data_IF_829057350883
#
_entry.id   IF_829057350883
#
_cell.length_a   1.000
_cell.length_b   1.000
_cell.length_c   1.000
_cell.angle_alpha   90.00
_cell.angle_beta   90.00
_cell.angle_gamma   90.00
#
_symmetry.space_group_name_H-M   'P 1'
#
loop_
_entity.id
_entity.type
_entity.pdbx_description
1 polymer ?
#
# COMPACT_ATOMS: atom_id res chain seq x y z
N UNK A 1 -22.72 9.78 -4.58
CA UNK A 1 -22.53 11.34 -4.77
C UNK A 1 -21.19 11.29 -4.26
N UNK A 2 -20.17 10.65 -4.98
CA UNK A 2 -18.76 10.12 -4.27
C UNK A 2 -17.70 10.03 -4.78
N UNK A 3 -17.70 10.69 -5.94
CA UNK A 3 -16.85 10.54 -7.08
C UNK A 3 -15.24 12.06 -6.77
N UNK A 4 -16.09 13.06 -6.10
CA UNK A 4 -14.94 14.14 -5.82
C UNK A 4 -13.79 14.09 -4.81
N UNK A 5 -14.32 13.18 -3.55
CA UNK A 5 -13.42 13.03 -2.25
C UNK A 5 -12.44 11.90 -2.46
N UNK A 6 -12.70 10.56 -4.01
CA UNK A 6 -11.93 9.66 -3.78
C UNK A 6 -10.89 10.33 -4.62
N UNK A 7 -10.88 10.92 -5.75
CA UNK A 7 -9.73 11.81 -6.18
C UNK A 7 -8.92 12.45 -5.56
N UNK A 8 -9.56 12.82 -4.47
CA UNK A 8 -8.85 14.44 -3.46
C UNK A 8 -7.74 13.59 -2.51
N UNK A 9 -8.04 12.21 -1.87
CA UNK A 9 -7.17 11.19 -1.59
C UNK A 9 -6.31 10.52 -2.59
N UNK A 10 -6.78 10.23 -3.57
CA UNK A 10 -5.44 9.67 -4.72
C UNK A 10 -4.59 10.93 -4.99
N UNK A 11 -5.08 12.13 -4.92
CA UNK A 11 -4.04 13.11 -5.20
C UNK A 11 -3.32 13.51 -4.02
N UNK A 12 -3.60 13.32 -3.15
CA UNK A 12 -3.15 12.74 -1.53
C UNK A 12 -1.62 11.96 -1.30
N UNK A 13 -2.40 11.01 -1.86
CA UNK A 13 -1.17 9.75 -2.17
C UNK A 13 -0.22 9.74 -3.07
N UNK A 14 -0.34 10.47 -4.09
CA UNK A 14 0.36 10.72 -5.25
C UNK A 14 1.40 11.66 -4.60
N UNK A 15 0.93 12.93 -4.22
CA UNK A 15 1.81 13.92 -3.46
C UNK A 15 2.74 13.18 -2.65
N UNK A 16 2.46 12.45 -1.50
CA UNK A 16 3.01 11.71 -0.30
C UNK A 16 4.24 10.42 -1.21
N UNK A 17 3.62 10.45 -1.83
CA UNK A 17 5.01 9.33 -3.31
C UNK A 17 5.63 10.05 -3.40
N UNK A 18 5.57 11.31 -4.65
CA UNK A 18 6.11 12.36 -5.01
C UNK A 18 7.33 12.40 -3.99
N UNK A 19 6.85 13.16 -2.68
CA UNK A 19 7.78 13.39 -2.37
C UNK A 19 8.80 12.77 -1.51
N UNK A 20 8.51 11.42 -1.11
CA UNK A 20 9.10 10.16 -0.91
C UNK A 20 10.26 10.12 -1.81
N UNK A 21 9.97 9.79 -2.92
CA UNK A 21 10.95 9.27 -4.25
C UNK A 21 11.64 10.74 -3.92
N UNK A 22 11.54 11.75 -4.28
CA UNK A 22 12.37 13.14 -4.31
C UNK A 22 13.52 13.39 -3.03
N UNK A 23 13.05 12.72 -1.74
CA UNK A 23 13.76 12.42 -0.59
C UNK A 23 14.86 11.74 -0.90
N UNK A 24 13.96 10.13 -1.18
CA UNK A 24 15.32 8.98 -1.71
C UNK A 24 16.43 9.17 -2.35
N UNK A 25 15.56 10.05 -3.23
CA UNK A 25 16.68 10.44 -4.93
C UNK A 25 17.54 11.69 -4.37
N UNK A 26 17.40 12.31 -3.06
CA UNK A 26 18.07 13.59 -3.01
C UNK A 26 19.34 13.49 -2.94
N UNK A 27 20.19 14.40 -3.93
CA UNK A 27 21.62 14.12 -3.80
C UNK A 27 22.62 14.76 -2.55
N UNK A 28 21.75 15.79 -2.24
CA UNK A 28 22.25 16.06 -0.76
C UNK A 28 22.74 15.43 0.35
N UNK A 29 21.79 14.24 0.16
CA UNK A 29 22.21 13.50 1.01
C UNK A 29 21.30 14.64 2.69
N UNK A 30 20.36 15.07 2.69
CA UNK A 30 20.07 15.41 4.09
C UNK A 30 19.45 15.08 4.65
N UNK A 31 19.78 14.24 5.73
CA UNK A 31 18.80 13.42 7.07
C UNK A 31 17.92 14.46 7.42
N UNK A 32 18.15 15.92 7.04
CA UNK A 32 16.24 16.36 7.84
C UNK A 32 15.75 17.06 6.98
N UNK A 33 14.49 16.94 6.84
CA UNK A 33 13.36 17.09 6.27
C UNK A 33 12.94 18.46 6.77
N UNK A 34 13.78 19.52 6.91
CA UNK A 34 13.13 20.48 7.94
C UNK A 34 11.76 21.49 7.68
N UNK A 35 11.25 21.37 6.73
CA UNK A 35 9.89 21.86 6.49
C UNK A 35 8.63 20.82 6.78
N UNK A 36 9.22 19.43 7.54
CA UNK A 36 8.04 18.89 8.34
C UNK A 36 8.89 17.95 9.30
N UNK A 37 9.82 18.76 9.88
CA UNK A 37 10.73 18.62 11.19
C UNK A 37 11.12 17.03 11.40
N UNK A 38 11.02 16.32 9.92
CA UNK A 38 11.39 14.83 9.77
C UNK A 38 13.09 14.66 9.80
N UNK A 39 13.66 13.43 10.30
CA UNK A 39 15.15 13.07 10.74
C UNK A 39 14.87 11.71 10.15
N UNK A 40 15.53 11.63 8.87
CA UNK A 40 15.93 10.05 7.98
C UNK A 40 17.19 9.40 8.66
N UNK A 41 16.58 8.18 9.84
CA UNK A 41 17.76 7.31 10.30
C UNK A 41 18.92 7.24 9.67
N UNK A 42 20.21 6.75 9.61
CA UNK A 42 21.45 6.14 8.50
C UNK A 42 21.62 4.65 8.93
N UNK A 43 21.79 3.96 8.31
CA UNK A 43 21.83 2.01 8.65
C UNK A 43 23.39 1.93 9.21
N UNK A 44 24.18 2.82 8.87
CA UNK A 44 25.67 3.07 9.69
C UNK A 44 26.49 4.07 9.18
N UNK A 45 27.00 4.67 9.46
CA UNK A 45 27.78 6.09 9.50
C UNK A 45 29.76 5.15 8.77
N UNK A 46 30.06 4.22 9.37
CA UNK A 46 31.24 3.64 8.83
C UNK A 46 31.40 2.97 7.31
N UNK A 47 30.12 2.86 6.82
CA UNK A 47 29.74 1.99 5.30
C UNK A 47 28.95 2.68 4.37
N UNK A 48 29.37 4.23 4.80
CA UNK A 48 28.91 4.85 3.82
C UNK A 48 27.75 5.40 4.04
N UNK A 49 27.35 6.70 3.70
CA UNK A 49 25.80 7.16 3.97
C UNK A 49 24.50 6.22 3.34
N UNK A 50 24.20 5.23 3.76
CA UNK A 50 23.03 4.51 3.36
C UNK A 50 21.84 5.22 4.29
N UNK A 51 20.66 5.93 3.71
CA UNK A 51 19.94 6.07 4.19
C UNK A 51 19.02 4.87 4.39
N UNK A 52 17.90 4.98 5.71
CA UNK A 52 17.19 3.89 6.18
C UNK A 52 15.67 5.00 5.98
N UNK A 53 15.05 4.28 4.66
CA UNK A 53 13.95 5.24 4.48
C UNK A 53 12.74 3.24 5.14
N UNK A 54 12.01 3.79 5.46
CA UNK A 54 10.51 2.31 6.31
C UNK A 54 9.44 3.73 6.21
N UNK A 55 8.25 2.50 6.23
CA UNK A 55 6.98 2.55 5.99
C UNK A 55 7.07 4.02 7.39
N UNK A 56 7.65 4.06 8.32
CA UNK A 56 7.29 4.80 9.41
C UNK A 56 7.37 6.43 8.62
N UNK A 57 8.22 6.77 7.68
CA UNK A 57 8.52 8.28 7.57
C UNK A 57 7.27 8.10 6.08
N UNK A 58 7.28 6.81 5.81
CA UNK A 58 6.00 7.66 4.58
C UNK A 58 4.71 8.12 5.41
N UNK A 59 4.55 7.41 6.78
CA UNK A 59 3.50 7.51 7.68
C UNK A 59 3.35 8.87 8.07
N UNK A 60 4.44 9.51 8.05
CA UNK A 60 4.51 11.16 8.31
C UNK A 60 4.42 11.90 7.85
N UNK A 61 4.82 11.94 6.20
CA UNK A 61 4.47 12.45 5.03
C UNK A 61 3.50 12.31 4.56
N UNK A 62 2.72 11.01 4.47
CA UNK A 62 1.47 11.05 4.05
C UNK A 62 0.32 12.16 5.27
N UNK A 63 0.59 11.85 6.68
CA UNK A 63 0.26 12.61 7.95
C UNK A 63 0.02 14.22 7.36
N UNK A 64 1.08 14.66 7.35
CA UNK A 64 1.61 15.47 6.86
C UNK A 64 0.77 16.77 5.76
N UNK A 65 1.04 15.57 4.40
CA UNK A 65 0.03 15.77 3.28
C UNK A 65 -1.66 15.99 3.49
N UNK A 66 -1.68 15.23 4.28
CA UNK A 66 -3.37 15.31 4.36
C UNK A 66 -3.71 16.43 5.46
N UNK A 67 -2.99 16.83 6.49
CA UNK A 67 -3.34 18.16 7.09
C UNK A 67 -3.24 19.15 6.23
N UNK A 68 -2.00 19.36 5.70
CA UNK A 68 -1.88 20.71 4.41
C UNK A 68 -3.16 20.52 3.34
N UNK A 69 -3.71 19.37 3.29
CA UNK A 69 -4.94 19.16 2.27
C UNK A 69 -5.72 20.41 2.45
N UNK A 70 -7.00 20.86 1.21
CA UNK A 70 -7.61 21.85 1.42
C UNK A 70 -8.74 21.11 1.49
N UNK A 71 -9.06 19.86 1.69
CA UNK A 71 -9.99 19.11 1.99
C UNK A 71 -11.11 19.64 3.16
N UNK A 72 -11.56 20.13 3.01
CA UNK A 72 -12.39 20.15 4.62
C UNK A 72 -13.11 18.93 5.26
N UNK A 73 -13.00 19.16 6.72
CA UNK A 73 -14.10 18.02 7.09
C UNK A 73 -13.20 16.33 7.00
N UNK A 74 -12.35 16.51 6.57
CA UNK A 74 -11.03 14.91 5.76
C UNK A 74 -10.49 15.08 7.50
N UNK A 75 -10.34 13.74 7.70
CA UNK A 75 -9.72 13.01 9.13
C UNK A 75 -9.30 12.10 8.95
N UNK A 76 -8.44 11.90 10.13
CA UNK A 76 -7.71 10.65 9.91
C UNK A 76 -7.45 9.83 11.25
N UNK A 77 -7.42 8.12 11.50
CA UNK A 77 -6.30 8.09 12.52
C UNK A 77 -5.37 6.90 12.36
N UNK A 78 -4.58 6.53 13.21
CA UNK A 78 -3.65 5.98 12.80
C UNK A 78 -3.33 4.80 13.79
N UNK A 79 -2.97 3.38 12.92
CA UNK A 79 -2.72 2.45 13.77
C UNK A 79 -4.32 1.40 14.14
N UNK A 80 -5.53 1.84 13.50
CA UNK A 80 -6.43 1.46 13.61
C UNK A 80 -6.75 -0.08 13.72
N UNK A 81 -7.38 -0.29 14.90
CA UNK A 81 -7.66 -1.85 15.02
C UNK A 81 -9.24 -2.15 14.26
N UNK A 82 -8.22 -3.11 13.22
CA UNK A 82 -9.51 -4.06 12.34
C UNK A 82 -10.71 -4.59 13.17
N UNK A 83 -11.69 -4.32 12.59
CA UNK A 83 -13.11 -4.68 13.30
C UNK A 83 -13.03 -6.43 13.78
N UNK A 84 -12.38 -6.88 12.62
CA UNK A 84 -12.47 -8.22 13.10
C UNK A 84 -11.10 -8.94 13.43
N UNK A 85 -11.02 -10.00 14.33
CA UNK A 85 -9.91 -10.82 14.87
C UNK A 85 -9.33 -11.90 14.03
N UNK A 86 -8.00 -11.56 14.00
CA UNK A 86 -7.38 -12.54 12.95
C UNK A 86 -6.36 -13.23 14.05
N UNK A 87 -6.20 -14.77 13.60
CA UNK A 87 -4.79 -15.53 13.59
C UNK A 87 -4.37 -15.70 12.38
N UNK A 88 -2.82 -14.98 12.54
CA UNK A 88 -2.01 -14.97 11.61
C UNK A 88 -1.14 -16.39 11.90
N UNK A 89 -1.52 -17.46 11.16
CA UNK A 89 -0.05 -18.82 10.95
C UNK A 89 0.94 -18.37 9.89
N UNK A 90 2.04 -18.92 10.60
CA UNK A 90 3.03 -19.10 9.64
C UNK A 90 2.85 -19.39 7.89
N UNK A 91 1.68 -19.43 7.87
CA UNK A 91 1.46 -19.57 6.18
C UNK A 91 0.89 -18.80 5.71
N UNK A 92 1.29 -17.88 4.28
CA UNK A 92 0.90 -16.59 3.70
C UNK A 92 -0.59 -16.87 3.14
N UNK A 93 -1.56 -18.06 3.17
CA UNK A 93 -2.72 -18.36 2.55
C UNK A 93 -3.38 -19.24 3.44
N UNK A 94 -3.08 -19.87 4.99
CA UNK A 94 -3.67 -20.85 5.46
C UNK A 94 -4.21 -19.78 6.62
N UNK A 95 -5.90 -20.25 6.60
CA UNK A 95 -6.72 -19.78 7.74
C UNK A 95 -7.14 -18.78 8.53
N UNK A 96 -6.76 -17.26 8.04
CA UNK A 96 -7.44 -16.26 9.26
C UNK A 96 -8.92 -16.84 9.46
N UNK A 97 -8.71 -17.29 11.03
CA UNK A 97 -9.50 -17.60 11.34
C UNK A 97 -10.63 -16.35 11.57
N UNK A 98 -11.26 -16.18 10.84
CA UNK A 98 -12.03 -14.61 11.23
C UNK A 98 -12.86 -15.09 12.28
N UNK A 99 -13.02 -13.78 13.41
CA UNK A 99 -13.35 -14.20 14.67
C UNK A 99 -13.26 -14.80 15.27
N UNK A 100 -11.97 -15.97 15.25
CA UNK A 100 -11.49 -16.82 16.17
C UNK A 100 -11.28 -16.08 17.88
N UNK A 101 -11.78 -17.25 18.65
CA UNK A 101 -11.54 -16.95 20.48
C UNK A 101 -10.25 -16.22 20.56
N UNK A 102 -9.42 -16.76 20.16
CA UNK A 102 -8.07 -16.47 20.36
C UNK A 102 -7.34 -15.75 19.59
N UNK A 103 -7.81 -15.21 18.02
CA UNK A 103 -7.36 -13.75 17.66
C UNK A 103 -7.24 -13.13 18.12
N UNK A 104 -6.58 -11.85 17.20
CA UNK A 104 -6.40 -10.86 17.55
C UNK A 104 -6.34 -9.70 16.79
N UNK A 105 -7.32 -8.19 16.68
CA UNK A 105 -7.37 -7.16 16.06
C UNK A 105 -5.99 -7.07 15.21
N UNK A 106 -5.93 -6.93 13.95
CA UNK A 106 -4.74 -6.33 13.28
C UNK A 106 -4.48 -5.19 13.18
N UNK A 107 -3.84 -4.51 12.60
CA UNK A 107 -3.73 -2.66 12.69
C UNK A 107 -3.61 -2.37 11.17
N UNK A 108 -4.45 -1.37 11.09
CA UNK A 108 -4.53 -0.72 9.84
C UNK A 108 -3.62 0.60 9.95
N UNK A 109 -3.00 1.16 9.25
CA UNK A 109 -1.86 2.32 9.01
C UNK A 109 -2.84 3.26 9.46
N UNK A 110 -3.29 3.60 8.41
CA UNK A 110 -4.40 5.34 8.34
C UNK A 110 -5.98 4.27 7.78
N UNK A 111 -6.73 5.12 8.52
CA UNK A 111 -8.36 4.79 8.07
C UNK A 111 -8.60 6.53 8.14
N UNK A 112 -8.97 6.95 7.25
CA UNK A 112 -9.67 8.35 6.27
C UNK A 112 -11.08 8.83 6.50
N UNK A 113 -11.08 9.24 6.94
CA UNK A 113 -13.08 10.01 7.45
C UNK A 113 -13.20 11.32 6.68
N UNK A 114 -14.48 10.78 6.71
CA UNK A 114 -15.00 12.69 6.02
C UNK A 114 -16.63 12.89 6.69
N UNK A 115 -16.69 13.78 6.98
CA UNK A 115 -18.44 14.51 7.42
C UNK A 115 -18.09 15.28 8.36
N UNK A 116 -19.33 15.45 9.21
CA UNK A 116 -19.50 15.35 10.93
C UNK A 116 -18.36 14.54 12.05
N UNK A 117 -17.92 16.00 12.74
CA UNK A 117 -17.15 15.25 13.98
C UNK A 117 -17.46 14.16 14.83
N UNK A 118 -18.84 14.39 14.83
CA UNK A 118 -19.25 13.30 16.04
C UNK A 118 -19.44 12.09 15.12
N UNK A 119 -19.95 11.99 14.03
CA UNK A 119 -19.82 11.01 13.21
C UNK A 119 -19.88 10.77 12.07
N UNK A 120 -18.10 11.06 11.88
CA UNK A 120 -17.67 10.85 10.67
C UNK A 120 -17.49 9.28 9.46
N UNK A 121 -17.73 9.89 8.54
CA UNK A 121 -17.81 8.68 7.98
C UNK A 121 -16.52 7.73 7.37
N UNK A 122 -16.11 7.02 7.49
CA UNK A 122 -15.08 6.33 6.62
C UNK A 122 -14.72 6.03 5.62
N UNK A 123 -13.92 6.72 4.68
CA UNK A 123 -14.06 6.62 3.84
C UNK A 123 -13.38 5.70 2.82
N UNK A 124 -11.76 5.54 3.24
CA UNK A 124 -10.55 3.99 3.30
C UNK A 124 -9.97 3.53 3.96
N UNK A 125 -9.31 2.81 4.20
CA UNK A 125 -8.30 1.89 4.46
C UNK A 125 -6.99 2.72 4.03
N UNK A 126 -5.60 2.67 4.46
CA UNK A 126 -4.87 2.88 3.95
C UNK A 126 -3.32 1.73 4.31
N UNK A 127 -2.75 1.38 3.54
CA UNK A 127 -1.23 0.23 4.05
C UNK A 127 -0.26 1.01 3.10
N UNK A 128 1.08 0.78 4.10
CA UNK A 128 2.10 1.01 3.75
C UNK A 128 3.37 0.09 3.11
N UNK A 129 3.86 -0.17 2.36
CA UNK A 129 5.11 -1.41 2.31
C UNK A 129 6.31 -1.04 1.44
N UNK A 130 7.01 -1.23 2.24
CA UNK A 130 8.34 -0.81 2.39
C UNK A 130 9.35 -2.09 1.26
N UNK A 131 9.74 -2.24 0.10
CA UNK A 131 10.71 -3.67 -0.53
C UNK A 131 10.23 -4.46 -1.03
N UNK A 132 10.66 -5.60 -1.51
CA UNK A 132 10.31 -6.48 -1.78
C UNK A 132 10.28 -7.78 -0.51
N UNK A 133 9.28 -7.55 0.38
CA UNK A 133 8.86 -8.15 1.16
C UNK A 133 8.68 -9.89 1.48
N UNK A 134 8.91 -10.40 2.12
CA UNK A 134 7.53 -12.24 2.29
C UNK A 134 6.29 -11.97 1.58
N UNK A 135 5.70 -12.55 0.82
CA UNK A 135 4.10 -12.82 0.30
C UNK A 135 3.94 -12.95 1.20
N UNK A 136 3.52 -13.58 2.93
CA UNK A 136 2.80 -13.52 3.94
C UNK A 136 2.81 -12.16 4.67
N UNK A 137 3.59 -11.34 4.11
CA UNK A 137 3.45 -9.25 5.13
C UNK A 137 2.18 -9.25 3.89
N UNK A 138 2.45 -8.99 2.82
CA UNK A 138 1.29 -8.51 1.36
C UNK A 138 -0.03 -9.05 1.78
N UNK A 139 -0.05 -10.98 1.41
CA UNK A 139 -1.01 -11.33 2.20
C UNK A 139 -1.87 -11.16 3.28
N UNK A 140 -1.37 -10.38 4.49
CA UNK A 140 -1.82 -9.92 5.56
C UNK A 140 -2.72 -8.30 5.38
N UNK A 141 -1.46 -7.61 4.79
CA UNK A 141 -2.24 -6.33 4.40
C UNK A 141 -3.30 -6.19 3.77
N UNK A 142 -3.28 -6.88 2.45
CA UNK A 142 -4.48 -6.87 1.20
C UNK A 142 -5.71 -7.68 2.00
N UNK A 143 -5.44 -8.95 3.04
CA UNK A 143 -6.31 -9.50 3.61
C UNK A 143 -7.37 -8.35 4.40
N UNK A 144 -6.59 -7.70 5.04
CA UNK A 144 -7.24 -6.13 6.04
C UNK A 144 -7.85 -6.10 5.40
N UNK A 145 -7.39 -4.82 4.43
CA UNK A 145 -7.82 -4.61 3.53
C UNK A 145 -9.43 -4.42 2.68
N UNK A 146 -9.57 -6.21 2.60
CA UNK A 146 -10.46 -6.41 1.56
C UNK A 146 -12.01 -7.01 2.45
N UNK A 147 -11.55 -6.94 4.00
CA UNK A 147 -12.72 -7.55 4.53
C UNK A 147 -13.34 -6.62 5.40
N UNK A 148 -12.92 -5.96 5.90
CA UNK A 148 -13.21 -3.79 6.15
C UNK A 148 -14.11 -3.73 5.57
N UNK A 149 -14.35 -4.29 4.10
CA UNK A 149 -15.86 -3.30 3.23
C UNK A 149 -16.15 -2.12 3.14
N UNK A 150 -14.91 -1.32 3.10
CA UNK A 150 -14.60 -0.07 2.40
C UNK A 150 -13.23 -0.16 1.18
N UNK A 151 -12.83 1.31 0.92
CA UNK A 151 -11.96 1.18 -0.38
C UNK A 151 -10.86 0.86 0.29
N UNK A 152 -9.42 -0.18 -0.04
CA UNK A 152 -8.56 0.16 0.39
C UNK A 152 -7.61 0.71 -0.86
N UNK A 153 -6.77 1.09 0.00
CA UNK A 153 -5.46 1.46 -0.71
C UNK A 153 -3.81 0.78 -0.14
N UNK A 154 -2.77 -0.05 -0.75
CA UNK A 154 -1.64 -0.47 -0.73
C UNK A 154 -0.94 0.34 -1.16
N UNK A 155 0.29 1.20 -0.74
CA UNK A 155 1.23 2.01 -0.91
C UNK A 155 2.82 0.89 -1.06
N UNK A 156 3.53 0.77 -1.93
CA UNK A 156 4.50 -0.14 -2.21
C UNK A 156 5.96 0.70 -2.38
N UNK A 157 6.56 0.51 -1.71
CA UNK A 157 7.72 1.45 -2.43
C UNK A 157 9.00 0.32 -2.12
N UNK A 158 9.88 0.86 -3.01
CA UNK A 158 11.24 -0.33 -4.31
C UNK A 158 12.56 0.76 -3.62
N UNK A 159 13.29 0.04 -3.48
CA UNK A 159 14.38 0.69 -3.59
C UNK A 159 15.86 -0.18 -4.20
N UNK A 160 15.65 -0.92 -5.33
CA UNK A 160 16.77 -1.70 -5.49
C UNK A 160 16.33 -2.81 -6.65
N UNK A 161 17.54 -2.57 -7.96
CA UNK A 161 17.37 -3.84 -8.85
C UNK A 161 15.64 -3.24 -10.13
N UNK A 162 15.34 -1.95 -9.96
CA UNK A 162 15.16 -1.50 -11.63
C UNK A 162 13.84 -2.93 -12.11
N UNK A 163 13.71 -3.69 -12.36
CA UNK A 163 12.53 -4.82 -12.71
C UNK A 163 12.63 -6.00 -11.82
N UNK A 164 13.45 -6.39 -11.39
CA UNK A 164 13.95 -7.68 -10.76
C UNK A 164 13.21 -7.69 -9.55
N UNK A 165 12.94 -6.96 -8.47
CA UNK A 165 12.35 -6.50 -7.60
C UNK A 165 10.56 -6.64 -7.85
N UNK A 166 9.79 -6.11 -8.95
CA UNK A 166 9.01 -6.07 -9.29
C UNK A 166 8.12 -7.59 -10.01
N UNK A 167 9.29 -7.92 -11.04
CA UNK A 167 8.71 -8.74 -11.72
C UNK A 167 9.09 -9.99 -11.78
N UNK A 168 10.61 -10.35 -11.21
CA UNK A 168 11.20 -11.39 -10.17
C UNK A 168 13.00 -11.63 -10.20
N UNK A 169 13.62 -12.08 -9.65
CA UNK A 169 15.07 -12.28 -9.64
C UNK A 169 15.12 -13.55 -9.27
N UNK A 170 16.54 -14.29 -9.88
CA UNK A 170 16.86 -15.45 -9.47
C UNK A 170 17.01 -16.08 -7.93
N UNK A 171 15.44 -16.34 -8.08
CA UNK A 171 15.06 -17.63 -6.76
C UNK A 171 14.28 -16.51 -5.68
N UNK A 172 13.81 -15.61 -6.18
CA UNK A 172 13.07 -14.72 -5.35
C UNK A 172 11.70 -14.48 -6.24
N UNK A 173 10.59 -14.26 -5.85
CA UNK A 173 9.16 -13.86 -6.58
C UNK A 173 9.59 -12.24 -6.69
N UNK A 174 9.27 -11.69 -8.09
CA UNK A 174 8.48 -10.25 -7.65
C UNK A 174 7.46 -10.31 -6.87
N UNK A 175 7.31 -8.44 -6.51
CA UNK A 175 6.04 -8.21 -5.97
C UNK A 175 4.63 -8.41 -7.06
N UNK A 176 4.70 -8.10 -8.24
CA UNK A 176 3.58 -8.80 -9.58
C UNK A 176 2.85 -9.77 -9.48
N UNK A 177 4.31 -11.12 -9.28
CA UNK A 177 4.29 -12.69 -8.70
C UNK A 177 3.17 -12.63 -7.54
N UNK A 178 3.46 -12.02 -6.21
CA UNK A 178 3.19 -12.54 -5.13
C UNK A 178 1.70 -11.71 -5.23
N UNK A 179 1.68 -10.65 -5.28
CA UNK A 179 0.31 -9.93 -5.74
C UNK A 179 -0.90 -10.82 -6.73
N UNK A 180 -0.71 -11.39 -7.77
CA UNK A 180 -0.97 -12.41 -8.41
C UNK A 180 -2.00 -13.45 -7.89
N UNK A 181 -0.39 -13.77 -7.16
CA UNK A 181 -1.08 -15.31 -6.36
C UNK A 181 -1.94 -14.69 -5.14
N UNK A 182 -1.46 -13.64 -4.78
CA UNK A 182 -2.87 -13.24 -3.07
C UNK A 182 -4.03 -13.22 -3.83
N UNK A 183 -3.98 -12.48 -4.95
CA UNK A 183 -5.50 -12.20 -5.68
C UNK A 183 -6.32 -12.84 -6.24
N UNK A 184 -4.92 -13.73 -6.37
CA UNK A 184 -6.20 -15.41 -7.08
C UNK A 184 -6.99 -15.85 -5.58
N UNK A 185 -6.05 -15.75 -4.65
CA UNK A 185 -6.22 -16.97 -3.66
C UNK A 185 -7.28 -16.50 -2.73
N UNK A 186 -7.39 -14.53 -2.63
CA UNK A 186 -8.69 -14.04 -2.15
C UNK A 186 -9.67 -13.60 -3.13
N UNK A 187 -9.74 -13.67 -4.33
CA UNK A 187 -10.71 -13.96 -5.47
C UNK A 187 -12.31 -13.98 -4.52
N UNK A 188 -12.61 -14.48 -3.59
CA UNK A 188 -13.81 -14.61 -3.41
C UNK A 188 -14.40 -12.91 -2.29
N UNK A 189 -13.07 -13.08 -2.14
CA UNK A 189 -13.14 -11.97 -0.71
C UNK A 189 -13.38 -10.40 -1.61
N UNK A 190 -13.21 -9.85 -2.60
CA UNK A 190 -13.38 -9.05 -3.49
C UNK A 190 -15.17 -8.76 -3.76
N UNK A 191 -16.00 -7.62 -2.59
CA UNK A 191 -16.92 -7.38 -3.10
C UNK A 191 -17.06 -6.16 -4.46
N UNK A 192 -18.43 -6.42 -4.84
CA UNK A 192 -18.64 -5.28 -5.99
C UNK A 192 -18.63 -3.61 -5.35
N UNK A 193 -18.70 -3.29 -4.04
CA UNK A 193 -18.95 -2.15 -3.47
C UNK A 193 -17.49 -1.62 -3.35
N UNK A 194 -16.62 -1.95 -3.22
CA UNK A 194 -15.14 -1.46 -2.76
C UNK A 194 -13.94 -2.16 -3.70
N UNK A 195 -12.95 -0.90 -4.09
CA UNK A 195 -11.86 -1.09 -4.64
C UNK A 195 -10.91 -1.59 -3.98
N UNK A 196 -9.51 -2.11 -4.31
CA UNK A 196 -8.55 -2.57 -3.98
C UNK A 196 -7.42 -1.64 -4.75
N UNK A 197 -7.11 -0.53 -4.23
CA UNK A 197 -6.00 0.23 -5.05
C UNK A 197 -4.47 0.13 -4.56
N UNK A 198 -4.01 -0.39 -5.54
CA UNK A 198 -2.38 -0.83 -5.33
C UNK A 198 -1.17 -0.16 -6.11
N UNK A 199 -0.89 1.10 -5.03
CA UNK A 199 0.41 1.82 -5.98
C UNK A 199 1.67 1.21 -5.56
N UNK A 200 2.55 1.20 -7.20
CA UNK A 200 3.60 0.38 -6.53
C UNK A 200 4.75 1.43 -7.21
N UNK A 201 5.62 1.89 -6.31
CA UNK A 201 7.06 2.90 -7.14
C UNK A 201 8.29 2.03 -6.93
N UNK A 202 8.99 2.39 -8.15
CA UNK A 202 10.37 2.16 -8.29
C UNK A 202 11.05 3.83 -8.01
N UNK A 203 11.73 3.59 -6.69
CA UNK A 203 12.03 4.73 -6.55
C UNK A 203 12.90 5.74 -7.37
N UNK A 204 14.43 4.53 -7.81
CA UNK A 204 15.27 5.12 -8.07
C UNK A 204 14.81 5.29 -9.60
N UNK A 205 13.85 4.77 -10.08
CA UNK A 205 13.64 5.26 -11.56
C UNK A 205 12.60 6.41 -12.08
N UNK A 206 11.91 7.07 -10.88
CA UNK A 206 10.50 7.61 -10.33
C UNK A 206 9.55 6.91 -11.78
N UNK A 207 9.48 6.10 -11.74
CA UNK A 207 8.17 4.98 -12.30
C UNK A 207 7.04 4.92 -10.94
N UNK A 208 5.90 5.43 -11.35
CA UNK A 208 5.15 4.76 -10.14
C UNK A 208 3.96 3.84 -11.58
N UNK A 209 3.88 2.92 -10.95
CA UNK A 209 2.54 1.96 -10.95
C UNK A 209 1.19 1.87 -10.08
N UNK A 210 0.35 1.90 -10.94
CA UNK A 210 -1.06 1.84 -10.35
C UNK A 210 -1.72 0.57 -11.08
N UNK A 211 -2.28 -0.13 -9.91
CA UNK A 211 -3.06 -1.75 -10.55
C UNK A 211 -4.57 -1.07 -9.35
N UNK A 212 -5.50 -0.70 -9.85
CA UNK A 212 -7.12 -1.21 -9.59
C UNK A 212 -7.19 -2.15 -9.68
N UNK A 213 -7.59 -2.64 -8.65
CA UNK A 213 -8.44 -4.38 -8.24
C UNK A 213 -9.81 -3.98 -7.98
N UNK A 214 -10.90 -4.12 -8.97
CA UNK A 214 -12.13 -4.08 -8.72
C UNK A 214 -13.30 -5.84 -8.79
N UNK A 215 -14.30 -5.90 -8.24
CA UNK A 215 -14.06 -7.38 -8.59
C UNK A 215 -15.01 -7.53 -9.89
N UNK A 216 -15.26 -6.63 -10.79
CA UNK A 216 -15.52 -6.68 -12.32
C UNK A 216 -14.24 -6.99 -13.08
N UNK A 217 -13.07 -5.80 -12.83
CA UNK A 217 -11.92 -6.32 -13.41
C UNK A 217 -11.19 -7.89 -12.80
N UNK A 218 -11.49 -8.35 -11.47
CA UNK A 218 -10.95 -9.47 -11.18
C UNK A 218 -11.29 -10.76 -11.92
N UNK A 219 -12.10 -11.39 -12.22
CA UNK A 219 -12.55 -12.33 -13.16
C UNK A 219 -11.60 -11.89 -14.31
N UNK A 220 -11.57 -11.06 -14.73
CA UNK A 220 -10.44 -11.22 -16.13
C UNK A 220 -8.91 -10.91 -16.14
N UNK A 221 -8.96 -10.29 -14.83
CA UNK A 221 -7.30 -10.40 -14.53
C UNK A 221 -6.79 -11.74 -13.77
N UNK A 222 -7.89 -13.02 -12.86
CA UNK A 222 -7.50 -13.78 -12.51
C UNK A 222 -8.08 -15.03 -13.85
N UNK A 223 -8.68 -15.02 -15.07
CA UNK A 223 -8.71 -15.54 -16.46
C UNK A 223 -7.03 -15.52 -16.64
N UNK A 224 -6.86 -14.44 -16.97
CA UNK A 224 -5.06 -14.06 -17.85
C UNK A 224 -4.34 -14.40 -17.06
N UNK A 225 -4.34 -14.56 -15.67
CA UNK A 225 -3.26 -15.06 -14.68
C UNK A 225 -3.03 -16.08 -14.82
N UNK A 226 -4.36 -17.49 -14.81
CA UNK A 226 -4.23 -18.38 -14.83
C UNK A 226 -3.79 -19.04 -16.13
N UNK A 227 -3.72 -18.72 -17.34
CA UNK A 227 -3.33 -18.79 -18.62
C UNK A 227 -1.35 -18.37 -18.50
N UNK A 228 -0.80 -18.57 -17.11
CA UNK A 228 1.15 -18.56 -17.02
C UNK A 228 1.79 -17.78 -17.78
N UNK A 229 1.63 -16.44 -18.54
CA UNK A 229 2.59 -15.55 -19.12
C UNK A 229 2.72 -14.47 -18.00
N UNK A 230 3.66 -14.40 -17.23
CA UNK A 230 4.05 -13.00 -16.81
C UNK A 230 3.55 -11.59 -17.67
N UNK A 231 3.92 -11.51 -18.73
CA UNK A 231 3.48 -10.72 -19.83
C UNK A 231 1.99 -9.82 -19.48
N UNK A 232 1.37 -11.06 -19.61
CA UNK A 232 -0.39 -11.04 -18.83
C UNK A 232 -0.45 -10.00 -17.58
N UNK A 233 0.10 -10.29 -16.96
CA UNK A 233 -0.40 -9.35 -15.97
C UNK A 233 0.18 -7.88 -15.54
N UNK A 234 1.11 -7.44 -16.75
CA UNK A 234 1.81 -6.21 -16.89
C UNK A 234 0.39 -5.40 -17.47
N UNK A 235 -0.34 -5.18 -18.29
CA UNK A 235 -0.94 -5.01 -18.54
C UNK A 235 -2.45 -4.03 -17.91
N UNK A 236 -1.99 -4.85 -16.52
CA UNK A 236 -3.37 -4.10 -15.77
C UNK A 236 -2.58 -3.06 -15.32
N UNK A 237 -1.48 -2.87 -15.21
CA UNK A 237 -0.54 -1.66 -14.41
C UNK A 237 -0.47 -0.33 -15.56
N UNK A 238 -1.19 0.88 -14.84
CA UNK A 238 -1.28 1.72 -15.85
C UNK A 238 0.15 2.77 -15.08
N UNK A 239 0.97 2.56 -15.77
CA UNK A 239 2.39 3.94 -15.65
C UNK A 239 1.83 5.24 -15.37
N UNK A 240 2.05 5.99 -14.39
CA UNK A 240 1.12 6.60 -13.72
C UNK A 240 2.49 8.19 -14.08
N UNK A 241 3.70 7.77 -13.90
CA UNK A 241 4.75 9.01 -14.15
C UNK A 241 5.88 7.94 -14.21
#
# INVERSE_FOLDING_TARGET
MEFPLKDKIEKIILKTIKEYIELYNNPKREIFYPSKKLVFPSYRIETGRNWRLSEKEAHFIFSYNLEESDVEYLYYSVEVPTDYKYRFINNPFSNYIFNHPTGRSALIDFSIYHGDIIEPTKLCNIEFKYGNGKIASFAKDIYKLLLEGINGYLIIFLEKGNIDALFASKGEKGILIKLREIIIHYKEHFKNEFDLNIFITVMNEYKLYFLPVTKRDLDNIVRDLENKSEEKFEKYLRVIS
#
